data_IF_108579245481
#
_entry.id   IF_108579245481
#
_cell.length_a   1.000
_cell.length_b   1.000
_cell.length_c   1.000
_cell.angle_alpha   90.00
_cell.angle_beta   90.00
_cell.angle_gamma   90.00
#
_symmetry.space_group_name_H-M   'P 1'
#
loop_
_entity.id
_entity.type
_entity.pdbx_description
1 polymer ?
#
# COMPACT_ATOMS: atom_id res chain seq x y z
N UNK A 1 18.21 -19.97 -7.21
CA UNK A 1 19.55 -18.98 -6.60
C UNK A 1 20.96 -18.93 -7.04
N UNK A 2 21.35 -17.48 -7.88
CA UNK A 2 22.72 -17.47 -8.33
C UNK A 2 23.67 -17.20 -7.68
N UNK A 3 24.75 -17.53 -8.28
CA UNK A 3 26.22 -17.59 -7.15
C UNK A 3 26.62 -16.20 -6.02
N UNK A 4 26.29 -15.50 -6.73
CA UNK A 4 26.14 -13.86 -5.85
C UNK A 4 24.81 -13.53 -4.64
N UNK A 5 23.87 -14.53 -4.90
CA UNK A 5 23.06 -14.40 -3.26
C UNK A 5 23.08 -15.75 -3.04
N UNK A 6 23.92 -17.02 -3.48
CA UNK A 6 24.65 -17.88 -2.23
C UNK A 6 25.65 -17.39 -1.87
N UNK A 7 26.28 -16.89 -2.13
CA UNK A 7 27.35 -16.11 -1.52
C UNK A 7 27.08 -14.91 -0.02
N UNK A 8 26.13 -14.40 -0.30
CA UNK A 8 25.32 -13.39 0.30
C UNK A 8 24.63 -14.03 1.80
N UNK A 9 23.81 -15.05 1.29
CA UNK A 9 23.27 -16.13 2.10
C UNK A 9 24.19 -17.08 2.95
N UNK A 10 25.07 -17.46 2.39
CA UNK A 10 26.21 -17.86 3.05
C UNK A 10 26.83 -17.38 4.12
N UNK A 11 27.57 -16.01 3.55
CA UNK A 11 27.87 -15.00 4.75
C UNK A 11 26.91 -14.25 6.00
N UNK A 12 25.85 -14.50 6.09
CA UNK A 12 24.41 -14.12 6.57
C UNK A 12 24.46 -15.10 7.44
N UNK A 13 24.55 -16.76 7.01
CA UNK A 13 24.73 -17.98 7.68
C UNK A 13 25.72 -17.55 9.14
N UNK A 14 26.68 -17.41 8.71
CA UNK A 14 27.82 -17.45 9.87
C UNK A 14 27.89 -15.95 10.05
N UNK A 15 27.31 -14.65 10.28
CA UNK A 15 27.17 -14.25 10.60
C UNK A 15 26.17 -13.57 11.45
N UNK A 16 25.84 -14.57 12.65
CA UNK A 16 24.64 -14.13 13.79
C UNK A 16 23.80 -13.08 13.78
N UNK A 17 25.06 -11.72 13.94
CA UNK A 17 24.32 -10.54 14.55
C UNK A 17 23.79 -9.78 13.20
N UNK A 18 24.26 -10.18 12.61
CA UNK A 18 23.29 -9.29 10.81
C UNK A 18 22.37 -10.16 10.53
N UNK A 19 21.94 -11.51 11.02
CA UNK A 19 20.85 -12.63 10.57
C UNK A 19 19.98 -12.21 11.75
N UNK A 20 20.25 -11.90 13.15
CA UNK A 20 19.36 -11.52 13.82
C UNK A 20 18.65 -10.17 13.52
N UNK A 21 19.39 -9.60 13.02
CA UNK A 21 19.05 -8.04 12.70
C UNK A 21 17.99 -7.86 11.31
N UNK A 22 18.26 -8.90 10.48
CA UNK A 22 17.40 -9.65 9.09
C UNK A 22 15.85 -10.01 10.15
N UNK A 23 16.14 -11.08 10.85
CA UNK A 23 15.19 -11.78 11.49
C UNK A 23 14.26 -10.88 12.30
N UNK A 24 14.80 -9.97 13.03
CA UNK A 24 14.06 -8.88 13.64
C UNK A 24 12.98 -8.02 13.21
N UNK A 25 12.76 -8.13 11.48
CA UNK A 25 12.53 -7.17 10.53
C UNK A 25 10.88 -8.01 10.26
N UNK A 26 10.97 -9.77 10.70
CA UNK A 26 9.86 -10.60 10.39
C UNK A 26 9.42 -11.46 11.69
N UNK A 27 8.86 -10.55 12.62
CA UNK A 27 8.82 -11.67 13.84
C UNK A 27 7.41 -12.32 13.81
N UNK A 28 6.71 -11.88 12.76
CA UNK A 28 5.26 -12.88 12.61
C UNK A 28 5.68 -14.29 11.87
N UNK A 29 7.28 -14.04 11.03
CA UNK A 29 7.55 -15.35 9.84
C UNK A 29 8.34 -16.41 11.27
N UNK A 30 8.22 -15.88 12.42
CA UNK A 30 9.17 -16.70 13.64
C UNK A 30 7.83 -17.51 14.53
N UNK A 31 6.96 -17.69 13.92
CA UNK A 31 5.93 -18.34 14.80
C UNK A 31 6.13 -19.66 15.46
N UNK A 32 7.09 -20.22 15.10
CA UNK A 32 7.47 -21.94 15.03
C UNK A 32 8.59 -22.37 15.87
N UNK A 33 9.46 -20.38 16.37
CA UNK A 33 10.83 -20.32 16.66
C UNK A 33 10.81 -19.36 18.41
N UNK A 34 9.58 -19.43 19.36
CA UNK A 34 9.04 -18.72 20.05
C UNK A 34 10.73 -18.33 21.10
N UNK A 35 11.53 -19.12 20.95
CA UNK A 35 12.41 -18.61 22.06
C UNK A 35 13.88 -17.56 21.04
N UNK A 36 13.61 -17.76 20.16
CA UNK A 36 14.15 -16.81 19.11
C UNK A 36 13.20 -15.32 18.88
N UNK A 37 11.81 -15.57 19.21
CA UNK A 37 11.12 -14.07 19.19
C UNK A 37 11.60 -13.61 20.23
N UNK A 38 11.42 -14.15 21.58
CA UNK A 38 11.58 -13.38 22.73
C UNK A 38 12.85 -13.01 23.06
N UNK A 39 13.99 -13.68 22.70
CA UNK A 39 15.67 -13.18 22.26
C UNK A 39 15.37 -11.93 21.92
N UNK A 40 15.08 -11.58 20.24
CA UNK A 40 15.12 -10.96 19.42
C UNK A 40 13.87 -9.48 20.31
N UNK A 41 12.92 -9.67 20.72
CA UNK A 41 11.74 -8.96 21.46
C UNK A 41 12.67 -8.25 22.53
N UNK A 42 13.70 -8.75 23.63
CA UNK A 42 14.51 -8.50 24.43
C UNK A 42 15.39 -7.70 24.01
N UNK A 43 16.35 -7.79 22.83
CA UNK A 43 17.33 -7.31 22.38
C UNK A 43 16.93 -5.77 21.19
N UNK A 44 15.26 -5.49 21.41
CA UNK A 44 14.75 -4.32 20.69
C UNK A 44 14.74 -3.29 22.04
N UNK A 45 15.55 -2.20 21.69
CA UNK A 45 15.48 -1.22 22.42
C UNK A 45 13.65 -0.27 23.06
N UNK A 46 13.17 -0.83 22.26
CA UNK A 46 11.63 0.04 22.06
C UNK A 46 11.02 -1.01 23.45
N UNK A 47 11.47 -1.98 23.06
CA UNK A 47 10.36 -3.26 24.31
C UNK A 47 11.23 -3.15 25.52
N UNK A 48 12.84 -2.91 25.38
CA UNK A 48 13.17 -2.76 26.38
C UNK A 48 12.43 -1.53 27.32
N UNK A 49 12.72 -0.55 26.31
CA UNK A 49 11.97 0.96 27.35
C UNK A 49 10.43 0.71 27.86
N UNK A 50 9.57 0.25 27.16
CA UNK A 50 8.28 -0.11 27.78
C UNK A 50 7.95 -0.92 28.49
N UNK A 51 9.62 -2.10 28.92
CA UNK A 51 9.19 -3.02 29.94
C UNK A 51 9.61 -1.89 31.62
N UNK A 52 11.09 -1.10 31.12
CA UNK A 52 11.29 -0.25 31.92
C UNK A 52 10.35 0.33 32.37
N UNK A 53 9.23 1.00 31.31
CA UNK A 53 8.37 2.23 31.79
C UNK A 53 7.58 1.28 32.99
N UNK A 54 6.92 0.58 32.58
CA UNK A 54 5.87 -0.63 33.13
C UNK A 54 6.09 -0.70 34.75
N UNK A 55 7.53 -1.10 35.01
CA UNK A 55 8.31 -1.22 35.96
C UNK A 55 8.56 0.13 36.62
N UNK A 56 8.73 1.15 36.43
CA UNK A 56 8.70 2.27 36.81
C UNK A 56 7.57 3.03 37.50
N UNK A 57 6.18 2.46 36.73
CA UNK A 57 4.46 2.61 36.74
C UNK A 57 4.53 3.93 35.88
N UNK A 58 5.12 4.10 34.64
CA UNK A 58 4.64 5.15 33.64
C UNK A 58 3.32 5.68 33.22
N UNK A 59 3.27 4.05 32.95
CA UNK A 59 2.04 3.42 32.61
C UNK A 59 1.67 2.34 32.62
N UNK A 60 0.31 1.58 33.30
CA UNK A 60 -0.20 0.12 33.22
C UNK A 60 -0.56 -0.50 31.90
N UNK A 61 -0.16 -1.70 31.52
CA UNK A 61 -0.38 -2.40 30.87
C UNK A 61 -2.15 -2.48 30.06
N UNK A 62 -2.79 -1.91 31.02
CA UNK A 62 -3.77 -1.69 30.45
C UNK A 62 -4.22 -0.79 29.59
N UNK A 63 -3.48 0.36 29.98
CA UNK A 63 -3.64 1.91 29.48
C UNK A 63 -2.81 1.68 27.91
N UNK A 64 -1.53 0.53 28.01
CA UNK A 64 -1.03 0.53 26.69
C UNK A 64 -1.58 -0.23 25.87
N UNK A 65 -2.78 -0.91 26.29
CA UNK A 65 -3.72 -1.82 25.59
C UNK A 65 -5.41 -1.00 24.66
N UNK A 66 -5.91 -0.25 25.88
CA UNK A 66 -6.22 0.93 25.41
C UNK A 66 -5.89 1.90 24.41
N UNK A 67 -5.16 2.47 24.54
CA UNK A 67 -3.86 2.97 23.55
C UNK A 67 -4.37 2.53 22.04
N UNK A 68 -3.64 1.11 21.65
CA UNK A 68 -3.52 0.39 21.34
C UNK A 68 -5.05 0.22 20.18
N UNK A 69 -5.93 -0.23 21.36
CA UNK A 69 -7.57 -0.13 21.16
C UNK A 69 -7.94 1.05 20.03
N UNK A 70 -7.73 1.95 20.87
CA UNK A 70 -8.27 3.11 20.11
C UNK A 70 -7.75 3.47 18.83
N UNK A 71 -6.34 3.16 18.44
CA UNK A 71 -5.39 3.43 17.18
C UNK A 71 -6.44 2.07 16.77
N UNK A 72 -6.27 1.43 16.81
CA UNK A 72 -7.39 0.35 15.61
C UNK A 72 -8.50 0.80 15.61
N UNK A 73 -9.36 0.89 16.80
CA UNK A 73 -10.51 1.82 16.00
C UNK A 73 -10.71 2.33 14.85
N UNK A 74 -9.94 3.67 15.12
CA UNK A 74 -9.30 5.04 14.22
C UNK A 74 -9.40 4.33 13.13
N UNK A 75 -8.31 3.41 12.78
CA UNK A 75 -7.90 2.79 11.35
C UNK A 75 -9.17 2.07 10.99
N UNK A 76 -10.15 1.40 11.75
CA UNK A 76 -10.82 0.57 11.16
C UNK A 76 -12.09 1.86 10.78
N UNK A 77 -11.96 2.89 11.28
CA UNK A 77 -13.04 3.92 11.04
C UNK A 77 -12.62 5.08 9.76
N UNK A 78 -11.29 4.98 9.83
CA UNK A 78 -10.60 4.96 8.34
C UNK A 78 -11.16 4.08 6.84
N UNK A 79 -10.86 2.83 7.03
CA UNK A 79 -11.51 1.70 6.66
C UNK A 79 -12.83 1.97 6.04
N UNK A 80 -13.77 2.35 6.48
CA UNK A 80 -15.03 2.71 6.55
C UNK A 80 -15.53 3.30 5.30
N UNK A 81 -14.74 3.86 4.10
CA UNK A 81 -15.11 4.26 3.08
C UNK A 81 -14.79 3.30 2.22
N UNK A 82 -13.70 2.36 2.29
CA UNK A 82 -13.69 1.33 1.50
C UNK A 82 -14.59 0.35 1.95
N UNK A 83 -15.62 0.07 2.30
CA UNK A 83 -16.50 -1.07 2.64
C UNK A 83 -17.72 -1.10 2.51
N UNK A 84 -18.75 -1.79 1.69
CA UNK A 84 -20.14 -1.79 0.94
C UNK A 84 -20.68 -2.44 2.65
N UNK A 85 -20.99 -1.59 3.54
CA UNK A 85 -22.02 -1.63 4.74
C UNK A 85 -23.37 -1.96 4.61
N UNK A 86 -23.91 -1.74 3.20
CA UNK A 86 -25.66 -2.10 3.22
C UNK A 86 -26.09 -2.48 3.77
N UNK A 87 -25.75 -4.15 3.73
CA UNK A 87 -26.47 -5.61 5.30
C UNK A 87 -26.32 -4.79 6.31
N UNK A 88 -25.25 -4.13 6.88
CA UNK A 88 -25.35 -3.39 8.18
C UNK A 88 -26.72 -2.25 8.30
N UNK A 89 -26.99 -1.28 7.22
CA UNK A 89 -27.57 -0.62 7.12
C UNK A 89 -28.97 -0.81 7.45
N UNK A 90 -28.89 -1.68 6.70
CA UNK A 90 -30.92 -2.61 6.33
C UNK A 90 -30.84 -3.40 7.86
N UNK A 91 -29.91 -4.23 8.22
CA UNK A 91 -30.28 -4.75 9.86
C UNK A 91 -30.64 -3.78 11.06
N UNK A 92 -29.31 -2.61 10.80
CA UNK A 92 -29.85 -1.32 11.49
C UNK A 92 -30.68 -0.67 11.58
N UNK A 93 -31.71 -0.59 10.40
CA UNK A 93 -32.93 0.32 10.05
C UNK A 93 -34.05 -0.72 10.53
N UNK A 94 -33.72 -1.75 10.32
CA UNK A 94 -34.67 -2.89 10.77
C UNK A 94 -35.01 -2.77 12.59
N UNK A 95 -34.52 -2.48 13.54
CA UNK A 95 -34.12 -2.30 14.53
C UNK A 95 -34.63 -1.25 15.01
N UNK A 96 -33.94 0.03 14.41
CA UNK A 96 -34.02 1.56 15.19
C UNK A 96 -34.76 2.49 14.29
N UNK A 97 -35.32 2.15 12.65
CA UNK A 97 -35.55 2.66 11.92
C UNK A 97 -34.49 3.80 11.65
N UNK A 98 -35.34 5.61 11.84
CA UNK A 98 -34.71 6.26 11.69
C UNK A 98 -34.25 6.94 13.43
N UNK A 99 -34.06 6.74 14.18
CA UNK A 99 -33.52 6.70 15.53
C UNK A 99 -31.99 6.70 15.32
N UNK A 100 -30.97 7.71 15.00
CA UNK A 100 -29.91 7.95 15.57
C UNK A 100 -29.53 7.31 16.70
N UNK A 101 -29.98 8.06 17.97
CA UNK A 101 -29.36 7.82 18.86
C UNK A 101 -29.68 6.09 19.24
N UNK A 102 -30.43 5.67 19.01
CA UNK A 102 -30.87 4.12 19.46
C UNK A 102 -29.76 3.21 19.05
N UNK A 103 -28.86 4.05 18.07
CA UNK A 103 -28.14 3.12 17.14
C UNK A 103 -27.14 2.83 18.24
N UNK A 104 -26.41 4.38 19.31
CA UNK A 104 -25.81 4.31 19.98
C UNK A 104 -25.61 2.90 21.21
N UNK A 105 -26.90 2.79 21.30
CA UNK A 105 -27.37 1.68 22.35
C UNK A 105 -27.52 -0.27 22.03
N UNK A 106 -26.95 0.03 20.76
CA UNK A 106 -27.50 -1.73 19.93
C UNK A 106 -26.28 -2.16 20.61
N UNK A 107 -26.86 -3.55 21.00
CA UNK A 107 -25.47 -4.81 21.79
C UNK A 107 -25.19 -5.85 20.84
N UNK A 108 -24.39 -6.24 20.98
CA UNK A 108 -23.98 -7.66 19.77
C UNK A 108 -25.00 -8.30 19.35
N UNK A 109 -26.00 -8.66 20.26
CA UNK A 109 -27.03 -9.61 19.99
C UNK A 109 -28.00 -8.89 19.20
N UNK A 110 -28.47 -7.61 19.12
CA UNK A 110 -29.40 -7.03 19.01
C UNK A 110 -29.01 -6.80 16.90
N UNK A 111 -27.52 -6.55 16.60
CA UNK A 111 -26.94 -6.39 15.54
C UNK A 111 -26.55 -7.82 15.05
N UNK A 112 -26.45 -8.89 15.97
CA UNK A 112 -26.18 -10.20 15.54
C UNK A 112 -24.84 -10.55 14.72
N UNK A 113 -24.14 -11.82 15.69
CA UNK A 113 -22.96 -12.13 15.44
C UNK A 113 -22.54 -12.58 13.87
N UNK A 114 -23.41 -13.02 12.96
CA UNK A 114 -23.13 -12.64 11.64
C UNK A 114 -22.91 -11.81 10.72
N UNK A 115 -23.86 -10.62 11.18
CA UNK A 115 -23.29 -9.36 10.42
C UNK A 115 -21.84 -8.71 10.74
N UNK A 116 -21.65 -8.83 12.43
CA UNK A 116 -20.23 -8.30 12.82
C UNK A 116 -19.36 -8.86 12.82
N UNK A 117 -19.52 -10.70 12.32
CA UNK A 117 -18.48 -11.38 11.95
C UNK A 117 -17.74 -11.29 10.24
N UNK A 118 -18.83 -11.06 9.39
CA UNK A 118 -18.92 -10.21 7.77
C UNK A 118 -18.00 -9.07 7.10
N UNK A 119 -18.67 -7.86 9.23
CA UNK A 119 -18.23 -6.69 8.68
C UNK A 119 -16.57 -7.22 9.23
N UNK A 120 -15.80 -7.81 10.03
CA UNK A 120 -14.49 -8.08 10.39
C UNK A 120 -13.92 -8.75 9.05
N UNK A 121 -14.14 -9.75 7.88
CA UNK A 121 -13.85 -9.89 7.18
C UNK A 121 -13.78 -9.03 6.58
N UNK A 122 -14.61 -8.06 6.01
CA UNK A 122 -14.46 -7.21 5.59
C UNK A 122 -13.53 -5.72 5.28
N UNK A 123 -13.28 -5.42 6.56
CA UNK A 123 -12.39 -4.46 7.28
C UNK A 123 -11.05 -5.47 7.32
N UNK A 124 -10.71 -6.70 7.19
CA UNK A 124 -9.75 -7.61 6.95
C UNK A 124 -8.83 -7.32 5.39
N UNK A 125 -9.71 -7.79 4.73
CA UNK A 125 -9.67 -7.20 2.84
C UNK A 125 -9.19 -6.15 2.91
N UNK A 126 -10.38 -4.98 3.36
CA UNK A 126 -9.86 -3.24 3.01
C UNK A 126 -7.99 -3.24 3.84
N UNK A 127 -7.85 -3.87 4.65
CA UNK A 127 -6.55 -3.61 5.49
C UNK A 127 -5.29 -4.07 4.07
N UNK A 128 -5.69 -5.29 3.45
CA UNK A 128 -4.79 -5.59 2.40
C UNK A 128 -5.21 -4.84 0.86
N UNK A 129 -6.10 -4.02 0.47
CA UNK A 129 -6.44 -3.29 -0.13
C UNK A 129 -5.72 -1.79 -0.29
N UNK A 130 -5.63 -1.45 1.66
CA UNK A 130 -5.56 0.23 1.83
C UNK A 130 -3.63 -0.39 2.09
N UNK A 131 -3.08 -1.24 2.09
CA UNK A 131 -1.72 -1.77 2.49
C UNK A 131 -0.50 -1.02 0.88
N UNK A 132 -1.19 0.25 0.28
CA UNK A 132 -0.43 0.83 -0.89
C UNK A 132 1.29 -0.38 -1.02
N UNK A 133 1.27 -1.24 -1.50
CA UNK A 133 2.01 -1.65 -2.56
C UNK A 133 2.40 -0.41 -3.49
N UNK A 134 3.63 0.26 -3.74
CA UNK A 134 3.91 1.46 -3.95
C UNK A 134 3.78 1.51 -6.00
N UNK A 135 2.91 2.36 -6.48
CA UNK A 135 2.07 1.65 -7.72
C UNK A 135 3.30 0.96 -8.64
N UNK A 136 2.48 0.26 -9.54
CA UNK A 136 2.81 -0.30 -11.15
C UNK A 136 3.16 0.78 -11.77
N UNK A 137 3.90 1.33 -11.92
CA UNK A 137 4.43 2.86 -13.02
C UNK A 137 5.01 1.79 -13.99
N UNK A 138 4.80 1.89 -15.29
CA UNK A 138 4.09 2.96 -16.00
C UNK A 138 2.58 2.89 -16.88
N UNK A 139 1.51 2.65 -16.96
CA UNK A 139 1.26 4.26 -16.17
C UNK A 139 -0.13 4.10 -15.56
N UNK A 140 -0.06 3.20 -15.05
CA UNK A 140 -1.33 2.53 -14.57
C UNK A 140 -2.86 2.21 -14.95
N UNK A 141 -2.73 1.76 -16.03
CA UNK A 141 -3.07 0.56 -16.53
C UNK A 141 -4.28 0.17 -15.91
N UNK A 142 -5.48 -0.77 -16.95
CA UNK A 142 -6.60 -1.29 -16.89
C UNK A 142 -6.94 -2.74 -17.32
N UNK A 143 -6.31 -2.48 -18.67
CA UNK A 143 -5.51 -3.85 -19.75
C UNK A 143 -5.30 -3.43 -21.12
N UNK A 144 -4.58 -4.36 -21.58
CA UNK A 144 -3.49 -3.78 -22.54
C UNK A 144 -1.73 -4.32 -22.48
N UNK A 145 -1.09 -4.35 -23.46
CA UNK A 145 0.32 -4.13 -23.62
C UNK A 145 0.54 -2.83 -22.98
N UNK A 146 1.75 -3.20 -22.22
CA UNK A 146 2.30 -1.82 -21.55
C UNK A 146 3.58 -1.69 -22.33
N UNK A 147 3.95 -0.78 -22.91
CA UNK A 147 5.49 -0.39 -23.59
C UNK A 147 5.82 0.37 -22.43
N UNK A 148 7.00 -0.08 -21.92
CA UNK A 148 7.57 0.32 -21.08
C UNK A 148 8.74 1.60 -21.85
N UNK A 149 9.42 1.11 -23.08
CA UNK A 149 10.07 2.12 -23.94
C UNK A 149 9.61 3.36 -24.34
N UNK A 150 7.95 3.25 -24.81
CA UNK A 150 7.59 4.23 -24.85
C UNK A 150 7.08 4.71 -23.40
N UNK A 151 6.76 4.73 -22.29
CA UNK A 151 6.58 5.18 -21.23
C UNK A 151 7.89 6.08 -20.31
N UNK A 152 8.95 5.31 -20.62
CA UNK A 152 10.15 6.05 -19.96
C UNK A 152 10.37 7.41 -20.91
N UNK A 153 10.04 7.71 -22.23
CA UNK A 153 10.40 8.80 -23.49
C UNK A 153 8.52 9.25 -23.14
N UNK A 154 7.76 9.11 -22.47
CA UNK A 154 6.28 9.90 -22.78
C UNK A 154 6.35 10.96 -22.69
N UNK A 155 7.18 11.56 -22.23
CA UNK A 155 7.54 13.26 -22.87
C UNK A 155 7.44 14.16 -23.64
N UNK A 156 8.69 12.73 -25.06
CA UNK A 156 8.91 13.12 -26.14
C UNK A 156 7.30 12.57 -26.91
N UNK A 157 6.81 12.11 -26.71
CA UNK A 157 5.78 11.67 -27.19
C UNK A 157 4.47 12.38 -27.24
N UNK A 158 4.23 13.33 -25.92
CA UNK A 158 4.44 13.95 -25.84
C UNK A 158 3.98 15.56 -26.36
N UNK A 159 5.12 15.97 -26.65
CA UNK A 159 5.62 16.84 -27.55
C UNK A 159 5.30 16.64 -28.86
N UNK A 160 5.68 15.19 -29.79
CA UNK A 160 4.90 15.58 -30.47
C UNK A 160 3.57 15.27 -30.71
N UNK A 161 2.45 14.92 -29.51
CA UNK A 161 1.44 15.21 -29.76
C UNK A 161 0.65 16.74 -29.93
N UNK A 162 1.83 17.53 -29.22
CA UNK A 162 1.40 18.58 -28.93
C UNK A 162 1.43 19.75 -30.24
N UNK A 163 2.32 18.84 -31.49
CA UNK A 163 2.92 19.42 -32.18
C UNK A 163 2.25 19.00 -33.49
N UNK A 164 0.44 18.38 -33.04
CA UNK A 164 -0.09 18.10 -34.26
C UNK A 164 -0.43 16.55 -34.39
N UNK A 165 0.43 15.37 -33.30
CA UNK A 165 0.36 14.26 -33.77
C UNK A 165 -0.83 13.40 -32.70
N UNK A 166 -2.13 14.05 -32.55
CA UNK A 166 -3.32 14.17 -32.18
C UNK A 166 -3.91 12.74 -31.65
N UNK A 167 -3.76 11.69 -32.97
CA UNK A 167 -4.33 10.91 -33.37
C UNK A 167 -3.80 9.38 -32.78
N UNK A 168 -3.92 8.16 -31.96
CA UNK A 168 -3.27 6.98 -31.77
C UNK A 168 -2.74 6.88 -33.14
N UNK A 169 -2.93 6.64 -34.17
CA UNK A 169 -2.68 6.12 -35.59
C UNK A 169 -0.98 6.88 -35.39
N UNK A 170 -1.49 8.65 -35.86
CA UNK A 170 -0.06 9.09 -35.84
C UNK A 170 0.84 9.37 -34.89
N UNK A 171 0.65 9.33 -33.85
CA UNK A 171 1.38 9.11 -32.48
C UNK A 171 2.02 8.19 -32.54
N UNK A 172 1.69 6.43 -33.02
CA UNK A 172 1.97 4.99 -33.08
C UNK A 172 3.34 5.48 -34.52
N UNK A 173 3.12 6.13 -35.89
CA UNK A 173 4.04 6.06 -36.45
C UNK A 173 5.29 7.29 -36.03
N UNK A 174 5.04 8.06 -35.60
CA UNK A 174 6.36 8.79 -34.87
C UNK A 174 7.00 8.17 -33.79
N UNK A 175 6.31 7.46 -32.95
CA UNK A 175 6.88 6.57 -31.93
C UNK A 175 7.85 5.55 -32.40
N UNK A 176 6.90 5.09 -33.18
CA UNK A 176 7.92 3.97 -34.47
C UNK A 176 9.46 4.33 -35.23
N UNK A 177 9.24 5.77 -35.70
CA UNK A 177 10.14 6.66 -36.60
C UNK A 177 11.19 7.02 -35.44
N UNK A 178 10.62 7.51 -34.43
CA UNK A 178 11.79 8.37 -33.63
C UNK A 178 12.25 7.41 -32.17
N UNK A 179 11.30 7.31 -31.61
CA UNK A 179 11.70 6.45 -30.46
C UNK A 179 11.60 4.59 -30.47
N UNK A 180 11.84 3.98 -31.02
CA UNK A 180 11.70 2.71 -31.63
C UNK A 180 10.22 1.70 -31.15
N UNK A 181 9.47 2.71 -30.50
CA UNK A 181 8.43 1.74 -30.06
C UNK A 181 7.09 2.03 -30.32
N UNK A 182 5.59 1.44 -30.14
CA UNK A 182 4.41 1.50 -30.32
C UNK A 182 4.04 2.47 -29.30
N UNK A 183 3.28 3.20 -29.62
CA UNK A 183 2.49 4.21 -29.09
C UNK A 183 1.34 3.08 -28.25
N UNK A 184 1.10 3.08 -26.65
CA UNK A 184 -0.13 2.35 -26.18
C UNK A 184 -1.56 2.73 -26.96
N UNK A 185 -2.38 2.31 -26.65
CA UNK A 185 -4.33 2.72 -27.24
C UNK A 185 -4.18 3.52 -25.95
N UNK A 186 -3.69 3.33 -24.95
CA UNK A 186 -4.25 4.35 -23.61
C UNK A 186 -3.33 5.62 -23.74
N UNK A 187 -2.91 5.56 -24.52
CA UNK A 187 -1.27 7.11 -24.63
C UNK A 187 -2.37 8.33 -25.06
N UNK A 188 -3.40 8.74 -26.10
CA UNK A 188 -3.60 9.88 -26.36
C UNK A 188 -4.68 10.21 -25.29
N UNK A 189 -5.30 9.13 -24.78
CA UNK A 189 -6.47 9.46 -23.47
C UNK A 189 -5.52 9.56 -22.12
N UNK A 190 -4.61 9.34 -22.15
CA UNK A 190 -3.57 9.60 -20.82
C UNK A 190 -3.29 11.44 -21.25
N UNK A 191 -2.44 11.77 -22.12
CA UNK A 191 -2.25 13.34 -22.23
C UNK A 191 -3.26 13.78 -22.46
N UNK A 192 -4.41 13.57 -22.57
CA UNK A 192 -5.39 14.73 -22.31
C UNK A 192 -6.04 14.82 -20.83
N UNK A 193 -5.94 13.45 -20.17
CA UNK A 193 -6.29 13.47 -19.07
C UNK A 193 -5.08 13.99 -18.45
N UNK A 194 -3.98 14.10 -18.21
CA UNK A 194 -2.90 13.85 -16.97
C UNK A 194 -1.93 15.12 -17.47
N UNK A 195 -2.18 15.52 -19.47
CA UNK A 195 -1.08 16.38 -19.79
C UNK A 195 -0.08 15.87 -20.04
N UNK A 196 1.50 16.98 -19.62
CA UNK A 196 2.49 16.71 -20.02
C UNK A 196 3.32 15.88 -18.65
N UNK A 197 3.75 14.15 -19.14
CA UNK A 197 4.55 13.41 -18.23
C UNK A 197 5.19 13.99 -17.35
N UNK A 198 5.75 15.25 -17.53
CA UNK A 198 7.24 15.89 -16.82
C UNK A 198 6.42 16.75 -15.47
N UNK A 199 5.43 17.25 -15.08
CA UNK A 199 4.94 17.48 -14.27
C UNK A 199 3.99 16.29 -13.25
N UNK A 200 3.69 15.23 -13.95
CA UNK A 200 3.91 13.77 -12.95
C UNK A 200 4.76 13.53 -12.15
N UNK A 201 4.82 13.68 -10.74
CA UNK A 201 5.95 13.29 -10.22
C UNK A 201 6.50 11.56 -9.99
N UNK A 202 5.34 10.67 -10.07
CA UNK A 202 5.38 9.47 -10.17
C UNK A 202 5.60 8.88 -11.22
N UNK A 203 5.56 9.31 -12.78
CA UNK A 203 6.53 9.26 -13.97
C UNK A 203 7.75 9.77 -13.88
N UNK A 204 8.22 10.72 -13.42
CA UNK A 204 9.85 11.67 -13.12
C UNK A 204 10.22 10.63 -12.29
N UNK A 205 9.94 10.03 -11.04
CA UNK A 205 10.36 8.93 -10.42
C UNK A 205 10.73 7.81 -11.40
N UNK A 206 9.68 7.43 -11.62
CA UNK A 206 9.63 5.77 -13.00
C UNK A 206 10.53 5.88 -14.00
N UNK A 207 10.38 7.31 -14.79
CA UNK A 207 11.24 7.60 -15.91
C UNK A 207 12.89 8.07 -15.92
N UNK A 208 13.22 8.33 -14.01
CA UNK A 208 14.29 8.65 -13.88
C UNK A 208 14.85 10.07 -14.73
N UNK A 209 13.95 10.89 -14.54
CA UNK A 209 14.01 11.88 -15.30
C UNK A 209 13.91 12.85 -14.30
N UNK A 210 15.61 13.15 -14.80
CA UNK A 210 15.70 15.31 -14.07
C UNK A 210 15.56 16.06 -14.81
N UNK A 211 15.25 17.55 -14.23
CA UNK A 211 15.46 18.60 -14.73
C UNK A 211 16.76 18.84 -14.87
N UNK A 212 17.48 18.41 -16.15
CA UNK A 212 19.05 18.92 -15.70
C UNK A 212 18.96 20.96 -15.47
N UNK A 213 19.75 20.62 -14.82
CA UNK A 213 20.36 22.48 -13.91
C UNK A 213 20.45 22.98 -15.79
N UNK A 214 20.25 23.68 -16.21
CA UNK A 214 20.93 24.19 -17.01
C UNK A 214 22.17 25.68 -16.41
N UNK A 215 22.97 25.05 -16.57
CA UNK A 215 24.53 26.13 -16.70
C UNK A 215 24.40 26.39 -17.94
#
# INVERSE_FOLDING_TARGET
MNESAKNEFGRLLVNQDALLEVLSKSHGSLTDYPELQEYLARKNPNVAQYSKALREGEFTRQEYLDEIGERLNWLAYELQSHIDMEFLVNRVASIVGDDLNKIKTLTIEDIGADCLSKLVNLIGHAVYSTQQTKPSYPFLATKGQVDHLFWKQSHIAYDAWVDGYQSHYKLTNYCQDQLDCKAPQSSVRFFRQFGDPRDIAEWREYAGFTFEASN
#
